data_IF_197213016543
#
_entry.id   IF_197213016543
#
_cell.length_a   1.000
_cell.length_b   1.000
_cell.length_c   1.000
_cell.angle_alpha   90.00
_cell.angle_beta   90.00
_cell.angle_gamma   90.00
#
_symmetry.space_group_name_H-M   'P 1'
#
loop_
_entity.id
_entity.type
_entity.pdbx_description
1 polymer ?
#
# COMPACT_ATOMS: atom_id res chain seq x y z
N UNK A 1 -9.19 -9.43 4.00
CA UNK A 1 -10.79 -9.00 3.72
C UNK A 1 -10.93 -8.17 4.76
N UNK A 2 -12.00 -7.05 4.14
CA UNK A 2 -12.24 -6.20 5.14
C UNK A 2 -13.77 -6.01 4.48
N UNK A 3 -15.48 -5.86 5.24
CA UNK A 3 -16.19 -5.59 4.60
C UNK A 3 -16.27 -3.62 5.23
N UNK A 4 -16.80 -2.92 4.53
CA UNK A 4 -17.25 -1.29 5.18
C UNK A 4 -18.30 -0.94 4.41
N UNK A 5 -18.85 -0.04 4.64
CA UNK A 5 -19.94 1.31 4.59
C UNK A 5 -18.89 2.15 3.84
N UNK A 6 -19.53 2.56 2.37
CA UNK A 6 -18.92 3.92 2.17
C UNK A 6 -19.84 4.31 0.91
N UNK A 7 -20.07 5.98 1.08
CA UNK A 7 -20.59 6.05 0.16
C UNK A 7 -21.98 6.06 -0.47
N UNK A 8 -22.65 5.59 0.71
CA UNK A 8 -24.40 4.91 0.80
C UNK A 8 -24.45 3.60 0.24
N UNK A 9 -23.02 2.51 -0.20
CA UNK A 9 -22.89 1.18 -0.48
C UNK A 9 -22.20 0.50 0.46
N UNK A 10 -22.21 -1.02 0.56
CA UNK A 10 -21.13 -2.28 0.59
C UNK A 10 -20.53 -2.63 -0.18
N UNK A 11 -18.91 -2.62 0.28
CA UNK A 11 -18.04 -2.89 -0.52
C UNK A 11 -16.88 -4.30 0.73
N UNK A 12 -16.35 -4.92 -0.21
CA UNK A 12 -15.17 -5.52 0.33
C UNK A 12 -14.06 -5.24 0.10
N UNK A 13 -13.30 -4.79 0.23
CA UNK A 13 -11.74 -4.50 0.14
C UNK A 13 -11.08 -6.17 0.39
N UNK A 14 -10.17 -6.01 -0.89
CA UNK A 14 -8.98 -7.64 -0.43
C UNK A 14 -7.92 -6.80 -0.84
N UNK A 15 -6.69 -7.12 0.20
CA UNK A 15 -5.29 -7.01 -0.27
C UNK A 15 -4.85 -7.93 -0.03
N UNK A 16 -4.06 -8.46 -1.22
CA UNK A 16 -3.09 -9.26 -1.06
C UNK A 16 -1.59 -9.15 -1.35
N UNK A 17 -0.97 -9.42 -0.62
CA UNK A 17 0.48 -9.11 -0.17
C UNK A 17 1.05 -10.47 -1.27
N UNK A 18 2.19 -10.43 -2.45
CA UNK A 18 2.99 -11.66 -2.88
C UNK A 18 4.18 -11.16 -3.24
N UNK A 19 5.13 -11.97 -2.75
CA UNK A 19 6.51 -12.05 -3.60
C UNK A 19 6.47 -12.16 -4.82
N UNK A 20 7.50 -11.25 -5.58
CA UNK A 20 7.18 -11.43 -6.65
C UNK A 20 9.19 -11.13 -7.61
N UNK A 21 9.33 -12.74 -7.98
CA UNK A 21 10.93 -12.59 -7.73
C UNK A 21 10.93 -11.98 -9.35
N UNK A 22 10.38 -11.13 -9.95
CA UNK A 22 10.89 -10.26 -11.15
C UNK A 22 11.17 -9.26 -10.96
N UNK A 23 11.26 -8.77 -9.38
CA UNK A 23 11.33 -7.40 -9.61
C UNK A 23 13.19 -7.69 -8.48
N UNK A 24 13.63 -6.14 -8.83
CA UNK A 24 14.95 -6.16 -8.00
C UNK A 24 14.91 -6.62 -6.34
N UNK A 25 15.88 -7.25 -5.69
CA UNK A 25 15.96 -7.67 -4.62
C UNK A 25 15.96 -6.32 -3.83
N UNK A 26 15.01 -6.51 -2.82
CA UNK A 26 15.45 -5.72 -1.57
C UNK A 26 16.82 -5.89 -0.65
N UNK A 27 17.60 -5.37 0.27
CA UNK A 27 18.72 -5.62 0.66
C UNK A 27 18.49 -4.65 1.91
N UNK A 28 19.51 -5.07 2.99
CA UNK A 28 19.57 -4.92 4.36
C UNK A 28 21.25 -4.20 4.71
N UNK A 29 21.77 -5.01 3.25
CA UNK A 29 23.17 -4.63 3.20
C UNK A 29 23.92 -6.25 3.77
N UNK A 30 22.74 -6.68 4.19
CA UNK A 30 23.37 -8.37 4.27
C UNK A 30 22.81 -9.03 3.56
N UNK A 31 21.25 -9.35 3.90
CA UNK A 31 20.46 -10.48 3.50
C UNK A 31 20.11 -9.82 2.28
N UNK A 32 19.82 -10.35 1.15
CA UNK A 32 18.69 -9.95 -0.36
C UNK A 32 17.23 -10.31 0.15
N UNK A 33 16.36 -9.89 -0.47
CA UNK A 33 15.25 -10.28 0.12
C UNK A 33 14.42 -10.61 -1.46
N UNK A 34 13.58 -10.88 -1.84
CA UNK A 34 12.45 -11.00 -2.79
C UNK A 34 11.38 -9.60 -2.58
N UNK A 35 11.40 -8.76 -3.26
CA UNK A 35 9.96 -7.59 -3.05
C UNK A 35 8.74 -8.14 -3.15
N UNK A 36 7.73 -7.36 -2.96
CA UNK A 36 6.49 -7.94 -3.05
C UNK A 36 5.92 -7.12 -4.38
N UNK A 37 4.87 -7.49 -4.62
CA UNK A 37 3.60 -6.52 -4.66
C UNK A 37 2.50 -7.02 -3.83
N UNK A 38 1.57 -5.27 -4.12
CA UNK A 38 0.34 -5.53 -3.37
C UNK A 38 -0.84 -5.35 -3.80
N UNK A 39 -1.98 -6.04 -4.04
CA UNK A 39 -3.07 -6.03 -4.82
C UNK A 39 -3.97 -5.57 -3.45
N UNK A 40 -4.61 -4.44 -4.63
CA UNK A 40 -6.09 -3.87 -3.83
C UNK A 40 -7.09 -4.19 -4.81
N UNK A 41 -8.01 -4.70 -4.15
CA UNK A 41 -8.98 -5.50 -5.28
C UNK A 41 -10.49 -4.71 -4.27
N UNK A 42 -11.22 -3.82 -4.56
CA UNK A 42 -12.31 -3.55 -4.05
C UNK A 42 -13.76 -4.10 -5.05
N UNK A 43 -14.75 -4.80 -4.02
CA UNK A 43 -15.72 -5.28 -5.04
C UNK A 43 -16.89 -4.92 -4.26
N UNK A 44 -17.74 -4.30 -4.95
CA UNK A 44 -19.25 -3.87 -4.77
C UNK A 44 -19.84 -5.05 -4.04
N UNK A 45 -21.23 -5.13 -3.98
CA UNK A 45 -22.01 -5.65 -2.97
C UNK A 45 -22.46 -7.02 -3.86
N UNK A 46 -22.74 -6.77 -5.17
CA UNK A 46 -23.33 -7.61 -6.38
C UNK A 46 -22.17 -8.17 -7.06
N UNK A 47 -20.90 -8.31 -5.91
CA UNK A 47 -19.81 -8.97 -6.69
C UNK A 47 -19.19 -8.33 -7.69
N UNK A 48 -19.55 -7.27 -8.73
CA UNK A 48 -18.59 -6.62 -9.68
C UNK A 48 -17.61 -6.17 -8.80
N UNK A 49 -16.48 -5.85 -9.46
CA UNK A 49 -14.96 -5.08 -9.44
C UNK A 49 -15.47 -3.47 -9.57
N UNK A 50 -14.90 -2.75 -8.40
CA UNK A 50 -15.61 -1.22 -8.02
C UNK A 50 -13.93 -0.79 -8.90
N UNK A 51 -12.80 -1.49 -8.31
CA UNK A 51 -11.15 -0.93 -8.06
C UNK A 51 -10.72 -2.44 -8.11
N UNK A 52 -9.78 -2.09 -9.11
CA UNK A 52 -8.51 -3.94 -8.99
C UNK A 52 -7.22 -3.02 -9.64
N UNK A 53 -5.83 -2.76 -8.44
CA UNK A 53 -4.99 -2.27 -9.18
C UNK A 53 -3.62 -2.98 -8.29
N UNK A 54 -2.51 -3.21 -8.60
CA UNK A 54 -1.42 -4.30 -8.22
C UNK A 54 -0.28 -2.74 -8.17
N UNK A 55 -0.44 -3.17 -6.66
CA UNK A 55 1.04 -1.76 -6.57
C UNK A 55 2.86 -2.04 -6.45
N UNK A 56 3.53 -2.00 -7.06
CA UNK A 56 4.97 -2.13 -6.50
C UNK A 56 5.53 -0.87 -6.10
N UNK A 57 6.88 -1.46 -5.33
CA UNK A 57 7.37 -0.04 -5.00
C UNK A 57 7.94 1.07 -6.19
N UNK A 58 8.12 0.57 -7.26
CA UNK A 58 8.08 1.60 -8.51
C UNK A 58 6.89 2.89 -8.83
N UNK A 59 5.89 2.47 -8.17
CA UNK A 59 4.51 3.10 -8.08
C UNK A 59 4.35 4.56 -7.35
N UNK A 60 5.69 4.18 -5.52
CA UNK A 60 5.91 4.82 -5.12
C UNK A 60 7.05 5.68 -5.22
N UNK A 61 8.13 5.20 -5.85
CA UNK A 61 9.52 5.65 -6.01
C UNK A 61 9.13 7.61 -5.56
N UNK A 62 8.44 8.25 -6.40
CA UNK A 62 8.87 9.58 -6.46
C UNK A 62 8.09 9.68 -4.62
N UNK A 63 7.68 9.19 -3.92
CA UNK A 63 7.45 9.62 -2.85
C UNK A 63 7.92 9.09 -1.11
N UNK A 64 9.10 8.29 -1.69
CA UNK A 64 10.28 7.91 -0.52
C UNK A 64 11.28 8.14 -0.37
N UNK A 65 12.23 8.39 0.34
CA UNK A 65 13.64 8.34 0.26
C UNK A 65 14.54 7.86 -0.19
N UNK A 66 15.27 8.12 -1.56
CA UNK A 66 16.19 7.23 -2.45
C UNK A 66 16.50 6.11 -1.23
N UNK A 67 16.80 5.98 -0.31
CA UNK A 67 17.32 5.13 0.70
C UNK A 67 16.62 3.91 0.31
N UNK A 68 15.56 4.51 0.95
CA UNK A 68 14.37 3.12 1.47
C UNK A 68 13.67 2.50 -0.52
N UNK A 69 13.99 3.60 -1.22
CA UNK A 69 13.21 2.70 -2.24
C UNK A 69 14.48 1.68 -3.27
N UNK A 70 15.82 2.65 -2.62
CA UNK A 70 16.88 1.48 -3.15
C UNK A 70 17.24 -0.13 -2.22
N UNK A 71 16.85 0.20 -0.96
CA UNK A 71 17.31 -0.92 -0.27
C UNK A 71 16.07 -1.64 0.57
N UNK A 72 15.04 -0.86 0.85
CA UNK A 72 13.60 -1.63 1.42
C UNK A 72 13.09 -2.50 0.28
N UNK A 73 11.73 -3.11 0.83
CA UNK A 73 10.43 -3.87 0.31
C UNK A 73 9.29 -3.04 0.78
N UNK A 74 8.47 -3.54 -0.29
CA UNK A 74 7.09 -3.06 -0.39
C UNK A 74 6.35 -4.12 0.82
N UNK A 75 6.64 -3.68 2.11
CA UNK A 75 5.92 -4.52 3.23
C UNK A 75 4.43 -4.98 2.99
N UNK A 76 3.97 -3.62 2.70
CA UNK A 76 2.34 -4.35 2.63
C UNK A 76 1.81 -2.76 2.58
N UNK A 77 0.26 -2.56 2.40
CA UNK A 77 -0.85 -2.19 2.34
C UNK A 77 -1.90 -2.36 3.44
N UNK A 78 -2.08 -1.23 4.26
CA UNK A 78 -3.45 -1.90 4.74
C UNK A 78 -4.67 -0.45 4.59
N UNK A 79 -5.64 -0.58 4.85
CA UNK A 79 -7.12 -0.36 4.95
C UNK A 79 -7.47 0.69 6.41
N UNK A 80 -6.72 1.90 6.43
CA UNK A 80 -7.23 2.52 7.68
C UNK A 80 -8.50 3.04 8.18
N UNK A 81 -9.38 3.93 7.00
CA UNK A 81 -10.86 4.03 7.17
C UNK A 81 -11.56 4.91 6.07
N UNK A 82 -12.80 4.97 5.62
CA UNK A 82 -13.18 5.58 4.64
C UNK A 82 -13.48 7.00 5.09
N UNK A 83 -13.28 8.15 4.50
CA UNK A 83 -13.36 9.19 4.49
C UNK A 83 -13.95 10.19 3.97
N UNK A 84 -15.05 10.12 3.99
CA UNK A 84 -15.62 11.18 2.60
C UNK A 84 -16.22 9.87 1.54
N UNK A 85 -15.51 10.59 0.32
CA UNK A 85 -15.67 10.04 -0.94
C UNK A 85 -14.21 9.24 -1.50
N UNK A 86 -14.01 9.15 -0.01
CA UNK A 86 -12.36 8.85 -0.13
C UNK A 86 -12.15 7.10 0.77
N UNK A 87 -11.05 6.25 0.28
CA UNK A 87 -10.75 5.22 0.92
C UNK A 87 -9.05 5.86 1.08
N UNK A 88 -8.98 5.34 2.93
CA UNK A 88 -7.43 5.52 3.11
C UNK A 88 -6.63 4.88 3.41
N UNK A 89 -5.50 4.11 2.69
CA UNK A 89 -4.45 3.00 3.51
C UNK A 89 -3.35 3.57 3.33
N UNK A 90 -2.53 2.77 3.99
CA UNK A 90 -1.24 2.92 4.43
C UNK A 90 -0.05 2.20 3.93
N UNK A 91 0.79 2.44 3.17
CA UNK A 91 2.13 1.88 2.54
C UNK A 91 2.95 1.88 3.28
N UNK A 92 3.49 0.72 3.45
CA UNK A 92 5.31 0.87 4.08
C UNK A 92 5.99 0.08 3.22
N UNK A 93 7.61 1.05 3.51
CA UNK A 93 8.57 0.86 2.63
C UNK A 93 9.47 0.51 3.36
N UNK A 94 10.19 -0.50 3.92
CA UNK A 94 11.56 -0.25 4.54
C UNK A 94 11.92 -2.14 4.72
N UNK A 95 12.63 -2.25 5.77
CA UNK A 95 13.32 -3.50 6.19
C UNK A 95 12.53 -4.66 6.35
N UNK A 96 12.56 -5.88 5.22
CA UNK A 96 11.65 -6.83 5.29
C UNK A 96 12.02 -7.35 6.62
N UNK A 97 12.72 -7.51 7.13
CA UNK A 97 13.14 -8.03 8.53
C UNK A 97 11.84 -7.30 10.08
N UNK A 98 10.51 -8.43 10.07
CA UNK A 98 9.88 -7.30 10.64
C UNK A 98 10.16 -7.12 11.90
N UNK A 99 11.27 -8.13 12.39
CA UNK A 99 12.10 -7.13 14.20
C UNK A 99 12.56 -6.07 14.24
N UNK A 100 13.07 -5.71 12.93
CA UNK A 100 13.71 -4.75 12.77
C UNK A 100 12.61 -3.14 12.24
N UNK A 101 12.53 -2.30 13.46
CA UNK A 101 11.43 -1.48 13.00
C UNK A 101 11.65 0.21 12.04
N UNK A 102 12.35 -0.03 10.84
CA UNK A 102 12.70 0.62 9.75
C UNK A 102 12.00 0.72 8.78
N UNK A 103 10.83 1.81 8.89
CA UNK A 103 10.09 1.87 7.42
C UNK A 103 10.26 3.35 7.47
N UNK A 104 9.43 4.00 5.77
CA UNK A 104 8.70 4.93 5.91
C UNK A 104 6.99 4.54 5.70
N UNK A 105 6.45 5.53 5.84
CA UNK A 105 4.93 5.34 5.32
C UNK A 105 4.40 6.08 4.58
N UNK A 106 3.48 5.76 3.62
CA UNK A 106 2.97 6.42 2.69
C UNK A 106 1.50 6.49 2.83
N UNK A 107 1.10 7.50 2.15
CA UNK A 107 -0.52 7.32 2.10
C UNK A 107 -1.18 7.33 1.15
N UNK A 108 -2.04 6.59 0.43
CA UNK A 108 -2.26 5.70 -0.75
C UNK A 108 -4.33 6.29 -0.29
N UNK A 109 -4.73 7.00 -1.26
CA UNK A 109 -5.78 7.29 -1.32
C UNK A 109 -7.01 6.79 -2.30
N UNK A 110 -7.76 6.16 -2.58
CA UNK A 110 -8.47 5.70 -3.05
C UNK A 110 -10.11 6.48 -3.60
N UNK A 111 -10.55 7.24 -4.36
CA UNK A 111 -11.53 8.05 -4.49
C UNK A 111 -12.70 7.28 -4.86
N UNK A 112 -14.23 7.86 -4.83
CA UNK A 112 -14.83 7.08 -5.19
C UNK A 112 -15.05 6.78 -6.91
N UNK A 113 -14.42 7.85 -7.59
CA UNK A 113 -14.00 7.56 -8.86
C UNK A 113 -14.02 6.59 -9.42
N UNK A 114 -12.55 6.28 -8.91
CA UNK A 114 -11.93 5.20 -8.95
C UNK A 114 -10.16 5.84 -8.76
N UNK A 115 -9.82 6.92 -8.45
CA UNK A 115 -9.09 7.95 -8.76
C UNK A 115 -8.02 7.60 -7.89
N UNK A 116 -6.85 7.37 -8.01
CA UNK A 116 -5.92 7.23 -7.29
C UNK A 116 -4.50 8.31 -6.73
N UNK A 117 -4.65 8.89 -5.30
CA UNK A 117 -3.58 10.02 -5.25
C UNK A 117 -2.26 9.11 -3.88
N UNK A 118 -1.43 9.64 -3.96
CA UNK A 118 -0.26 9.06 -2.98
C UNK A 118 0.42 10.33 -2.85
N UNK A 119 0.76 10.05 -1.29
CA UNK A 119 1.71 11.09 -0.65
C UNK A 119 2.40 10.64 0.59
N UNK A 120 3.44 11.58 0.90
CA UNK A 120 4.25 10.88 1.61
C UNK A 120 3.27 11.37 3.64
N UNK A 121 3.42 10.31 4.16
CA UNK A 121 2.60 10.37 5.62
C UNK A 121 3.17 11.48 6.07
N UNK A 122 2.62 12.22 6.33
CA UNK A 122 2.60 13.54 7.53
C UNK A 122 2.07 12.88 9.24
N UNK A 123 2.04 11.99 9.50
CA UNK A 123 1.49 11.91 10.85
C UNK A 123 2.66 11.71 11.88
N UNK A 124 3.51 11.93 11.50
CA UNK A 124 5.04 12.78 12.14
C UNK A 124 5.19 14.27 12.78
N UNK A 125 4.61 14.69 11.87
CA UNK A 125 4.62 16.13 11.56
C UNK A 125 3.72 16.88 13.06
N UNK A 126 3.02 15.98 13.51
CA UNK A 126 1.83 16.09 14.85
C UNK A 126 2.83 17.00 15.60
N UNK A 127 4.18 16.09 16.06
CA UNK A 127 4.37 16.88 17.32
C UNK A 127 4.76 18.52 17.42
#
# INVERSE_FOLDING_TARGET
>A
NSDISWVGGKYTVRVTVKSDTSLPLATDGVTSYYDNRVNIHIIRSDGSSFFNHTFTKSDLKNYVDANYYEHGALIGIILEKAEGDNLKFAASIGNPDRSIDDFASLDITVSHIGGISISTSNNEESE
#
